data_IF_866536001307
#
_entry.id   IF_866536001307
#
_cell.length_a   1.000
_cell.length_b   1.000
_cell.length_c   1.000
_cell.angle_alpha   90.00
_cell.angle_beta   90.00
_cell.angle_gamma   90.00
#
_symmetry.space_group_name_H-M   'P 1'
#
loop_
_entity.id
_entity.type
_entity.pdbx_description
1 polymer ?
#
# COMPACT_ATOMS: atom_id res chain seq x y z
N UNK A 1 31.71 -50.58 0.94
CA UNK A 1 30.66 -49.76 2.15
C UNK A 1 29.03 -49.45 1.60
N UNK A 2 28.13 -49.85 1.86
CA UNK A 2 26.72 -49.54 1.61
C UNK A 2 26.24 -47.75 1.68
N UNK A 3 25.48 -47.23 0.89
CA UNK A 3 25.08 -46.17 1.43
C UNK A 3 23.68 -46.02 2.31
N UNK A 4 24.09 -45.42 3.40
CA UNK A 4 22.88 -45.44 4.58
C UNK A 4 21.75 -45.12 4.24
N UNK A 5 21.55 -44.21 2.94
CA UNK A 5 20.09 -43.78 2.37
C UNK A 5 19.46 -44.57 1.50
N UNK A 6 20.02 -45.48 0.28
CA UNK A 6 19.66 -46.46 -0.34
C UNK A 6 20.33 -47.12 -0.81
N UNK A 7 20.93 -47.99 0.19
CA UNK A 7 21.90 -49.51 0.32
C UNK A 7 22.44 -49.72 -0.97
N UNK A 8 22.42 -48.60 -2.20
CA UNK A 8 23.64 -48.73 -2.95
C UNK A 8 25.05 -48.91 -2.60
N UNK A 9 25.86 -50.26 -3.42
CA UNK A 9 27.31 -50.46 -2.69
C UNK A 9 28.24 -48.69 -3.58
N UNK A 10 28.98 -48.47 -2.46
CA UNK A 10 29.95 -47.19 -2.54
C UNK A 10 31.06 -47.56 -3.13
N UNK A 11 31.65 -47.34 -4.24
CA UNK A 11 32.83 -47.07 -4.55
C UNK A 11 34.23 -46.72 -3.55
N UNK A 12 35.43 -47.41 -3.44
CA UNK A 12 36.11 -47.20 -2.63
C UNK A 12 36.60 -45.69 -3.00
N UNK A 13 36.94 -44.73 -2.08
CA UNK A 13 37.50 -43.59 -2.44
C UNK A 13 36.76 -42.42 -2.26
N UNK A 14 35.26 -42.75 -2.69
CA UNK A 14 33.94 -41.59 -2.73
C UNK A 14 33.63 -40.99 -1.48
N UNK A 15 33.21 -39.62 -1.28
CA UNK A 15 32.69 -39.09 -0.38
C UNK A 15 31.61 -39.18 -0.39
N UNK A 16 30.51 -39.43 -1.93
CA UNK A 16 29.25 -38.81 -1.81
C UNK A 16 28.39 -40.54 -2.99
N UNK A 17 27.39 -40.67 -2.47
CA UNK A 17 26.60 -41.77 -3.41
C UNK A 17 26.80 -41.53 -4.52
N UNK A 18 27.14 -41.96 -5.42
CA UNK A 18 27.02 -42.09 -7.09
C UNK A 18 25.55 -42.24 -7.34
N UNK A 19 24.80 -43.09 -6.80
CA UNK A 19 23.29 -43.49 -7.15
C UNK A 19 22.08 -42.19 -6.57
N UNK A 20 22.77 -41.60 -5.04
CA UNK A 20 21.23 -40.56 -4.42
C UNK A 20 22.21 -39.45 -4.41
N UNK A 21 23.56 -39.25 -4.27
CA UNK A 21 24.16 -37.68 -3.96
C UNK A 21 24.23 -37.74 -2.38
N UNK A 22 24.41 -38.63 -1.69
CA UNK A 22 24.19 -38.55 -0.17
C UNK A 22 25.32 -38.89 0.14
N UNK A 23 25.73 -38.08 1.18
CA UNK A 23 27.63 -37.63 1.86
C UNK A 23 27.75 -39.51 2.39
N UNK A 24 28.98 -39.91 1.87
CA UNK A 24 29.10 -41.16 2.79
C UNK A 24 30.04 -40.76 4.03
N UNK A 25 29.29 -41.35 5.18
CA UNK A 25 29.71 -40.68 6.35
C UNK A 25 30.83 -41.95 6.71
N UNK A 26 32.44 -42.11 6.73
CA UNK A 26 33.27 -42.75 7.17
C UNK A 26 32.98 -42.48 8.83
N UNK A 27 32.70 -43.86 9.28
CA UNK A 27 33.20 -44.30 10.57
C UNK A 27 34.58 -43.98 11.00
N UNK A 28 35.01 -43.13 11.49
CA UNK A 28 36.48 -43.46 12.43
C UNK A 28 36.80 -43.43 13.25
N UNK A 29 37.78 -45.09 13.25
CA UNK A 29 37.20 -45.90 14.81
C UNK A 29 38.03 -45.04 15.73
N UNK A 30 37.31 -45.30 17.14
CA UNK A 30 36.90 -45.38 18.29
C UNK A 30 38.42 -45.41 19.25
N UNK A 31 38.82 -44.37 19.51
CA UNK A 31 40.14 -44.62 20.38
C UNK A 31 39.32 -45.12 22.05
N UNK A 32 39.98 -46.12 22.42
CA UNK A 32 38.97 -46.80 23.53
C UNK A 32 40.21 -45.79 24.62
N UNK A 33 40.40 -44.94 25.02
CA UNK A 33 40.83 -43.93 25.91
C UNK A 33 40.09 -43.50 27.07
N UNK A 34 38.52 -42.59 26.41
CA UNK A 34 37.86 -41.91 26.77
C UNK A 34 36.58 -42.68 28.05
N UNK A 35 36.82 -43.76 27.66
CA UNK A 35 35.44 -44.40 29.00
C UNK A 35 35.56 -45.12 29.96
N UNK A 36 37.37 -44.95 30.63
CA UNK A 36 37.36 -45.14 31.65
C UNK A 36 37.67 -44.46 33.07
N UNK A 37 37.59 -43.08 32.49
CA UNK A 37 37.44 -41.56 33.24
C UNK A 37 35.83 -41.41 33.70
N UNK A 38 35.17 -41.85 32.89
CA UNK A 38 33.57 -41.73 33.93
C UNK A 38 33.14 -42.39 34.19
N UNK A 39 33.58 -43.52 34.39
CA UNK A 39 33.30 -44.80 35.53
C UNK A 39 33.12 -44.46 36.77
N UNK A 40 34.69 -43.79 36.93
CA UNK A 40 35.25 -43.40 38.66
C UNK A 40 34.20 -42.46 38.92
N UNK A 41 33.98 -41.54 38.15
CA UNK A 41 33.24 -40.41 38.99
C UNK A 41 31.72 -40.58 39.04
N UNK A 42 30.92 -41.71 39.09
CA UNK A 42 29.76 -41.89 39.03
C UNK A 42 29.23 -42.84 40.26
N UNK A 43 30.38 -43.76 41.02
CA UNK A 43 30.58 -44.06 42.45
C UNK A 43 30.54 -43.84 44.09
N UNK A 44 30.67 -42.40 43.80
CA UNK A 44 30.94 -42.07 45.17
C UNK A 44 29.58 -40.89 45.78
N UNK A 45 28.54 -41.13 45.16
CA UNK A 45 27.38 -40.06 45.50
C UNK A 45 25.71 -41.08 45.61
N UNK A 46 26.14 -42.11 46.23
CA UNK A 46 24.98 -42.87 46.93
C UNK A 46 24.70 -43.48 48.29
N UNK A 47 25.07 -42.78 49.21
CA UNK A 47 24.42 -43.55 50.93
C UNK A 47 24.88 -42.83 51.66
N UNK A 48 23.71 -42.36 52.22
CA UNK A 48 23.49 -42.03 53.62
C UNK A 48 22.10 -42.40 54.07
N UNK A 49 22.03 -42.53 55.01
CA UNK A 49 21.05 -42.83 56.56
C UNK A 49 20.11 -44.19 56.54
N UNK A 50 20.24 -45.04 57.65
CA UNK A 50 20.01 -44.51 58.80
C UNK A 50 20.27 -45.30 59.87
N UNK A 51 20.65 -44.50 61.29
CA UNK A 51 20.31 -45.18 62.70
C UNK A 51 21.08 -46.21 63.46
N UNK A 52 21.62 -45.79 64.58
CA UNK A 52 21.71 -46.35 66.25
C UNK A 52 22.80 -47.43 66.11
N UNK A 53 23.19 -47.55 67.44
CA UNK A 53 23.25 -46.76 68.76
C UNK A 53 24.34 -47.46 69.62
N UNK A 54 24.76 -46.93 70.73
CA UNK A 54 25.55 -47.21 71.99
C UNK A 54 27.55 -47.48 71.89
N UNK A 55 27.49 -47.26 72.77
CA UNK A 55 28.88 -46.61 73.47
C UNK A 55 29.87 -48.10 74.24
N UNK A 56 30.73 -48.04 73.57
CA UNK A 56 31.57 -48.64 75.13
C UNK A 56 32.96 -48.42 74.57
N UNK A 57 33.27 -48.47 75.82
CA UNK A 57 34.77 -47.67 76.58
C UNK A 57 35.63 -48.68 76.72
N UNK A 58 36.95 -48.63 76.10
CA UNK A 58 38.13 -49.63 76.90
C UNK A 58 39.65 -48.67 76.55
N UNK A 59 40.09 -48.12 77.30
CA UNK A 59 41.74 -48.09 77.54
C UNK A 59 42.36 -49.22 77.40
N UNK A 60 43.32 -49.42 76.82
CA UNK A 60 44.75 -49.18 77.10
C UNK A 60 45.75 -48.43 76.67
N UNK A 61 47.12 -48.15 77.48
CA UNK A 61 48.31 -47.48 77.37
C UNK A 61 49.57 -47.82 76.77
N UNK A 62 50.18 -47.51 76.41
CA UNK A 62 51.97 -47.49 76.65
C UNK A 62 52.11 -48.28 75.04
N UNK A 63 53.81 -48.19 74.53
CA UNK A 63 54.53 -46.73 74.80
C UNK A 63 56.04 -46.55 73.81
N UNK A 64 56.53 -45.45 73.68
CA UNK A 64 57.66 -45.67 73.01
C UNK A 64 58.34 -46.00 71.95
N UNK A 65 58.57 -45.05 70.72
CA UNK A 65 59.81 -44.64 69.89
C UNK A 65 60.08 -43.39 69.27
N UNK A 66 60.73 -42.71 69.28
CA UNK A 66 60.99 -41.39 68.65
C UNK A 66 61.51 -42.57 67.08
N UNK A 67 61.59 -41.83 66.04
CA UNK A 67 62.21 -41.95 64.79
C UNK A 67 61.94 -40.40 63.92
N UNK A 68 63.17 -39.87 63.67
CA UNK A 68 63.01 -38.45 63.11
C UNK A 68 62.97 -38.94 61.62
N UNK A 69 62.31 -38.48 60.70
CA UNK A 69 61.74 -38.37 59.39
C UNK A 69 62.03 -37.04 59.16
N UNK A 70 62.89 -36.66 58.05
CA UNK A 70 63.28 -35.49 57.71
C UNK A 70 62.02 -35.18 56.51
N UNK A 71 61.28 -33.98 57.01
CA UNK A 71 59.88 -33.50 55.94
C UNK A 71 60.34 -33.34 54.66
N UNK A 72 60.37 -33.97 53.81
CA UNK A 72 60.67 -33.64 51.99
C UNK A 72 59.17 -33.09 51.99
N UNK A 73 59.07 -32.08 50.87
CA UNK A 73 58.15 -30.88 49.96
C UNK A 73 56.93 -31.46 49.11
N UNK A 74 56.48 -33.01 49.86
CA UNK A 74 55.27 -33.46 48.93
C UNK A 74 53.73 -32.52 49.52
N UNK A 75 53.92 -31.92 50.63
CA UNK A 75 52.74 -30.73 51.10
C UNK A 75 53.14 -29.82 50.28
N UNK A 76 54.77 -29.02 50.00
CA UNK A 76 54.63 -28.12 48.94
C UNK A 76 53.67 -28.45 47.47
N UNK A 77 54.13 -29.50 47.24
CA UNK A 77 54.34 -30.27 45.70
C UNK A 77 52.75 -30.56 45.57
N UNK A 78 51.70 -30.85 46.44
CA UNK A 78 50.24 -30.98 46.44
C UNK A 78 50.03 -29.72 46.54
N UNK A 79 50.30 -28.44 47.21
CA UNK A 79 49.99 -27.26 47.41
C UNK A 79 49.95 -26.54 46.11
N UNK A 80 51.34 -26.53 45.55
CA UNK A 80 50.96 -25.89 44.36
C UNK A 80 50.64 -26.77 43.38
N UNK A 81 50.26 -28.26 42.73
CA UNK A 81 49.29 -28.81 42.07
C UNK A 81 48.09 -27.71 42.43
N UNK A 82 47.65 -27.80 43.70
CA UNK A 82 45.99 -27.22 43.88
C UNK A 82 45.67 -25.80 43.38
N UNK A 83 47.20 -25.23 43.69
CA UNK A 83 47.28 -23.34 42.91
C UNK A 83 46.93 -23.66 41.85
N UNK A 84 47.97 -24.65 40.46
CA UNK A 84 47.55 -24.63 39.39
C UNK A 84 46.17 -24.77 38.78
N UNK A 85 45.44 -26.27 39.76
CA UNK A 85 43.84 -25.84 39.33
C UNK A 85 43.34 -25.11 39.62
N UNK A 86 43.56 -24.37 40.55
CA UNK A 86 42.66 -23.24 41.10
C UNK A 86 42.35 -22.35 39.46
N UNK A 87 44.07 -21.53 39.45
CA UNK A 87 44.34 -21.43 37.81
C UNK A 87 43.53 -21.75 36.94
N UNK A 88 43.73 -23.05 36.32
CA UNK A 88 43.12 -23.45 35.65
C UNK A 88 41.52 -23.37 35.46
N UNK A 89 40.80 -23.79 36.03
CA UNK A 89 39.51 -23.35 36.46
C UNK A 89 39.15 -22.08 36.54
N UNK A 90 39.57 -21.45 36.89
CA UNK A 90 39.83 -19.87 37.16
C UNK A 90 39.96 -19.29 35.32
N UNK A 91 40.77 -19.71 34.96
CA UNK A 91 41.58 -19.43 33.38
C UNK A 91 40.14 -19.94 32.26
N UNK A 92 40.05 -21.02 32.58
CA UNK A 92 38.52 -22.12 31.74
C UNK A 92 37.03 -21.04 31.91
N UNK A 93 36.75 -20.63 33.20
CA UNK A 93 35.85 -19.52 33.88
C UNK A 93 35.70 -18.03 32.76
N UNK A 94 37.59 -17.75 33.09
CA UNK A 94 37.55 -16.53 32.29
C UNK A 94 37.51 -16.65 30.98
N UNK A 95 37.54 -17.59 30.23
CA UNK A 95 37.56 -17.85 28.60
C UNK A 95 35.89 -18.32 28.51
N UNK A 96 35.32 -19.04 29.28
CA UNK A 96 33.96 -19.58 28.94
C UNK A 96 33.32 -17.81 29.45
N UNK A 97 33.41 -17.16 30.46
CA UNK A 97 32.66 -15.92 30.34
C UNK A 97 32.82 -15.17 29.32
N UNK A 98 34.12 -14.97 28.59
CA UNK A 98 35.00 -13.76 27.61
C UNK A 98 33.61 -14.90 26.34
N UNK A 99 34.00 -16.40 26.05
CA UNK A 99 33.26 -16.99 25.37
C UNK A 99 31.23 -16.58 25.21
N UNK A 100 30.88 -16.79 26.64
CA UNK A 100 29.42 -15.93 26.22
C UNK A 100 29.07 -14.90 26.65
N UNK A 101 30.19 -14.01 26.20
CA UNK A 101 29.83 -12.23 26.63
C UNK A 101 29.97 -12.20 24.76
N UNK A 102 30.57 -12.98 23.97
CA UNK A 102 30.79 -12.42 22.74
C UNK A 102 30.01 -12.11 22.17
N UNK A 103 30.13 -11.29 20.82
CA UNK A 103 29.01 -11.03 19.94
C UNK A 103 28.48 -12.47 18.99
N UNK A 104 29.04 -12.76 18.66
CA UNK A 104 28.68 -14.17 17.71
C UNK A 104 28.16 -14.91 18.92
N UNK A 105 28.27 -14.98 20.13
CA UNK A 105 27.70 -16.47 21.04
C UNK A 105 26.14 -15.62 21.05
N UNK A 106 26.31 -14.39 21.45
CA UNK A 106 24.85 -14.15 21.99
C UNK A 106 23.95 -14.16 20.82
N UNK A 107 24.46 -13.83 19.60
CA UNK A 107 23.78 -13.90 18.07
C UNK A 107 23.04 -15.82 18.14
N UNK A 108 24.22 -16.86 18.07
CA UNK A 108 23.63 -17.84 17.85
C UNK A 108 22.77 -18.64 18.82
N UNK A 109 22.86 -18.02 20.31
CA UNK A 109 21.88 -18.47 21.33
C UNK A 109 20.25 -17.49 21.31
N UNK A 110 20.56 -16.30 20.72
CA UNK A 110 19.24 -15.41 20.41
C UNK A 110 18.91 -16.26 19.42
N UNK A 111 19.02 -16.76 18.04
CA UNK A 111 18.99 -17.59 16.82
C UNK A 111 17.65 -18.70 17.44
N UNK A 112 19.17 -20.02 17.84
CA UNK A 112 18.57 -20.74 19.01
C UNK A 112 16.92 -20.74 19.49
N UNK A 113 17.03 -19.73 19.87
CA UNK A 113 15.66 -19.28 21.04
C UNK A 113 14.68 -19.02 20.52
N UNK A 114 14.91 -18.15 19.33
CA UNK A 114 13.97 -17.79 18.35
C UNK A 114 13.07 -18.77 17.84
N UNK A 115 14.42 -20.27 17.29
CA UNK A 115 13.62 -21.38 16.46
C UNK A 115 13.00 -21.65 18.14
N UNK A 116 13.31 -21.54 19.28
CA UNK A 116 12.57 -22.75 19.94
C UNK A 116 11.46 -21.68 20.40
N UNK A 117 10.49 -21.05 19.55
CA UNK A 117 9.89 -19.48 19.94
C UNK A 117 9.86 -19.06 21.18
N UNK A 118 11.26 -19.02 21.92
CA UNK A 118 11.29 -18.32 23.11
C UNK A 118 11.46 -17.08 23.11
N UNK A 119 10.49 -16.31 22.50
CA UNK A 119 10.75 -14.69 22.42
C UNK A 119 11.31 -13.93 23.55
N UNK A 120 11.15 -14.14 24.59
CA UNK A 120 11.94 -13.16 25.65
C UNK A 120 13.22 -13.56 26.16
N UNK A 121 13.63 -14.97 25.41
CA UNK A 121 15.11 -15.03 25.75
C UNK A 121 16.05 -14.60 24.64
N UNK A 122 15.46 -15.30 23.62
CA UNK A 122 15.93 -14.56 22.42
C UNK A 122 15.70 -13.24 22.06
N UNK A 123 15.27 -12.29 22.79
CA UNK A 123 15.45 -10.74 22.96
C UNK A 123 16.40 -10.39 23.77
N UNK A 124 16.49 -11.15 24.91
CA UNK A 124 17.69 -10.79 25.90
C UNK A 124 19.20 -11.02 25.30
N UNK A 125 19.30 -12.17 24.44
CA UNK A 125 20.45 -12.32 23.83
C UNK A 125 20.49 -11.31 22.58
N UNK A 126 19.63 -10.60 21.97
CA UNK A 126 19.80 -9.78 20.88
C UNK A 126 20.19 -8.49 21.73
N UNK A 127 19.13 -8.21 22.30
CA UNK A 127 19.71 -6.71 23.59
C UNK A 127 21.26 -6.87 23.79
N UNK A 128 21.47 -8.03 24.45
CA UNK A 128 23.00 -8.21 24.99
C UNK A 128 24.03 -8.47 23.51
N UNK A 129 23.72 -8.75 22.39
CA UNK A 129 24.41 -8.81 21.12
C UNK A 129 24.86 -7.13 20.77
N UNK A 130 23.28 -6.23 20.71
CA UNK A 130 23.73 -4.90 20.71
C UNK A 130 24.38 -4.25 21.28
N UNK A 131 24.16 -4.19 22.80
CA UNK A 131 25.35 -3.75 23.56
C UNK A 131 26.87 -3.62 23.09
N UNK A 132 27.42 -5.10 22.69
CA UNK A 132 28.37 -5.46 22.17
C UNK A 132 29.03 -4.84 20.76
N UNK A 133 27.82 -5.11 19.96
CA UNK A 133 27.88 -4.27 18.69
C UNK A 133 26.45 -3.16 18.24
N UNK A 134 26.93 -2.05 18.68
CA UNK A 134 25.18 -0.98 18.70
C UNK A 134 24.83 -0.51 16.65
N UNK A 135 25.48 -0.84 16.29
CA UNK A 135 24.84 -1.07 14.79
C UNK A 135 24.85 -2.10 14.11
N UNK A 136 24.60 -3.09 14.77
CA UNK A 136 23.79 -4.43 13.78
C UNK A 136 22.42 -4.39 13.64
N UNK A 137 22.49 -4.37 12.10
CA UNK A 137 20.84 -4.12 11.96
C UNK A 137 19.97 -5.37 11.98
N UNK A 138 21.03 -6.52 12.06
CA UNK A 138 20.32 -7.83 11.59
C UNK A 138 19.77 -7.92 12.82
N UNK A 139 20.38 -8.16 13.58
CA UNK A 139 19.71 -7.81 15.54
C UNK A 139 19.00 -7.65 15.43
N UNK A 140 18.91 -5.35 15.34
CA UNK A 140 17.64 -4.86 15.08
C UNK A 140 16.36 -5.72 14.79
N UNK A 141 17.04 -6.03 13.41
CA UNK A 141 15.67 -6.27 12.67
C UNK A 141 14.69 -7.78 13.13
N UNK A 142 15.63 -8.57 13.63
CA UNK A 142 15.50 -9.71 13.90
C UNK A 142 14.33 -9.33 15.50
N UNK A 143 15.24 -8.46 16.51
CA UNK A 143 14.24 -8.34 17.92
C UNK A 143 12.73 -7.19 16.84
N UNK A 144 12.62 -6.62 16.38
CA UNK A 144 11.32 -5.96 15.43
C UNK A 144 10.35 -7.12 15.18
N UNK A 145 10.95 -7.99 14.33
CA UNK A 145 10.09 -9.23 13.79
C UNK A 145 9.51 -10.13 14.75
N UNK A 146 10.19 -10.00 16.13
CA UNK A 146 9.67 -11.18 17.43
C UNK A 146 8.74 -10.06 17.99
N UNK A 147 8.88 -8.54 18.19
CA UNK A 147 8.16 -7.72 18.73
C UNK A 147 6.88 -8.12 17.58
N UNK A 148 6.77 -7.63 16.31
CA UNK A 148 5.54 -7.49 15.19
C UNK A 148 4.68 -9.23 15.66
N UNK A 149 5.52 -10.31 15.62
CA UNK A 149 4.64 -11.67 16.13
C UNK A 149 4.08 -11.24 17.22
N UNK A 150 4.90 -10.89 18.32
CA UNK A 150 4.09 -10.47 19.82
C UNK A 150 3.32 -9.43 19.59
N UNK A 151 2.85 -8.85 18.44
CA UNK A 151 2.11 -7.25 17.93
C UNK A 151 2.38 -6.39 19.30
N UNK A 152 3.52 -6.37 19.44
CA UNK A 152 3.98 -5.31 20.26
C UNK A 152 4.54 -4.14 19.08
N UNK A 153 3.21 -3.71 18.78
CA UNK A 153 4.04 -2.65 17.44
C UNK A 153 4.77 -1.54 17.52
N UNK A 154 4.46 -0.72 19.36
CA UNK A 154 4.85 0.62 19.00
C UNK A 154 7.25 0.21 19.45
N UNK A 155 6.99 -1.16 20.05
CA UNK A 155 8.34 -1.87 20.51
C UNK A 155 9.52 -1.68 19.00
N UNK A 156 8.30 -2.46 18.22
CA UNK A 156 8.78 -2.75 16.74
C UNK A 156 8.90 -1.33 15.69
N UNK A 157 8.33 -0.52 16.26
CA UNK A 157 8.15 0.60 15.43
C UNK A 157 10.10 1.32 15.48
N UNK A 158 10.15 1.51 17.10
CA UNK A 158 11.50 2.38 17.32
C UNK A 158 12.15 1.31 16.76
N UNK A 159 12.71 0.32 16.88
CA UNK A 159 13.55 -0.14 16.07
C UNK A 159 13.65 -0.59 14.60
N UNK A 160 12.67 -0.77 13.80
CA UNK A 160 12.70 -0.12 12.75
C UNK A 160 13.11 1.18 12.02
N UNK A 161 12.63 2.37 12.58
CA UNK A 161 12.92 3.79 12.69
C UNK A 161 14.32 3.92 12.85
N UNK A 162 14.99 3.40 13.96
CA UNK A 162 16.56 3.26 14.07
C UNK A 162 17.17 2.06 13.55
N UNK A 163 16.48 1.27 12.57
CA UNK A 163 17.65 0.43 11.37
C UNK A 163 17.22 1.55 9.99
N UNK A 164 16.19 2.21 9.90
CA UNK A 164 16.17 3.77 8.57
C UNK A 164 16.97 4.69 9.20
N UNK A 165 17.61 5.03 10.38
CA UNK A 165 18.38 5.45 10.81
C UNK A 165 19.80 5.49 10.25
N UNK A 166 20.00 3.99 10.99
CA UNK A 166 21.54 3.32 10.48
C UNK A 166 21.82 3.26 8.88
N UNK A 167 20.94 2.57 8.00
CA UNK A 167 20.54 2.54 6.57
C UNK A 167 19.00 2.59 6.39
N UNK A 168 19.07 3.92 5.68
CA UNK A 168 18.24 4.80 4.89
C UNK A 168 18.05 3.87 3.46
N UNK A 169 18.11 3.15 2.92
CA UNK A 169 17.96 2.34 1.97
C UNK A 169 17.53 0.94 2.59
N UNK A 170 17.40 0.65 3.82
CA UNK A 170 16.71 -0.61 4.45
C UNK A 170 15.33 -0.99 3.82
N UNK A 171 14.75 -1.65 2.53
CA UNK A 171 13.71 -1.94 1.97
C UNK A 171 12.73 -2.70 3.17
N UNK A 172 13.46 -3.36 3.66
CA UNK A 172 12.20 -4.24 4.86
C UNK A 172 12.35 -3.74 6.41
N UNK A 173 13.05 -2.90 6.41
CA UNK A 173 12.53 -2.08 7.53
C UNK A 173 11.30 -0.63 7.16
N UNK A 174 11.13 -0.58 6.19
CA UNK A 174 10.19 0.34 5.57
C UNK A 174 8.97 -0.48 5.23
N UNK A 175 8.76 -1.34 4.78
CA UNK A 175 8.37 -2.97 4.70
C UNK A 175 7.44 -3.27 6.15
N UNK A 176 8.17 -3.30 6.86
CA UNK A 176 8.33 -3.50 8.85
C UNK A 176 6.94 -2.00 9.26
N UNK A 177 7.44 -1.09 9.13
CA UNK A 177 7.00 0.06 9.22
C UNK A 177 5.28 0.01 9.08
N UNK A 178 5.45 0.13 7.55
CA UNK A 178 4.49 0.29 6.59
C UNK A 178 3.06 -1.20 7.34
N UNK A 179 3.71 -2.27 7.40
CA UNK A 179 3.22 -3.24 8.40
C UNK A 179 2.01 -3.07 9.32
N UNK A 180 3.25 -2.23 10.42
CA UNK A 180 2.87 -1.53 12.09
C UNK A 180 2.00 -0.58 11.63
N UNK A 181 1.32 -0.36 10.86
CA UNK A 181 0.90 1.07 10.13
C UNK A 181 -0.56 0.75 9.82
N UNK A 182 -0.09 -0.29 8.82
CA UNK A 182 -1.32 -0.84 8.20
C UNK A 182 -2.47 -1.91 9.14
N UNK A 183 -1.60 -2.87 10.25
CA UNK A 183 -2.06 -2.78 11.78
C UNK A 183 -2.96 -2.18 12.69
N UNK A 184 -2.42 -0.94 12.46
CA UNK A 184 -2.71 0.14 13.40
C UNK A 184 -3.85 1.27 12.88
N UNK A 185 -4.14 0.82 11.53
CA UNK A 185 -4.89 1.47 10.05
C UNK A 185 -4.75 3.02 10.16
N UNK A 186 -3.37 3.33 10.31
CA UNK A 186 -2.57 4.41 10.42
C UNK A 186 -2.23 4.75 8.81
N UNK A 187 -3.04 4.83 8.14
CA UNK A 187 -2.58 4.81 7.01
C UNK A 187 -1.87 6.27 6.36
N UNK A 188 -2.73 7.49 7.29
CA UNK A 188 -1.79 8.90 6.88
C UNK A 188 0.05 9.10 7.10
N UNK A 189 0.01 7.83 8.33
CA UNK A 189 1.32 7.97 8.72
C UNK A 189 1.99 6.87 7.58
N UNK A 190 1.74 6.36 6.64
CA UNK A 190 2.57 5.67 5.67
C UNK A 190 2.51 7.11 4.70
N UNK A 191 1.44 7.51 4.01
CA UNK A 191 1.71 8.60 3.35
C UNK A 191 2.76 9.87 3.42
N UNK A 192 2.76 10.01 5.25
CA UNK A 192 4.06 10.88 5.50
C UNK A 192 5.20 10.60 5.65
N UNK A 193 4.87 8.91 5.79
CA UNK A 193 6.54 8.26 5.58
C UNK A 193 7.53 8.18 4.32
N UNK A 194 6.33 8.21 3.57
CA UNK A 194 6.48 7.68 1.72
C UNK A 194 6.88 9.80 1.22
N UNK A 195 6.55 10.73 1.73
CA UNK A 195 6.71 11.72 1.33
C UNK A 195 8.54 12.45 2.07
N UNK A 196 9.15 11.27 3.03
CA UNK A 196 10.39 11.52 3.01
C UNK A 196 11.17 10.69 2.61
N UNK A 197 10.59 9.49 1.87
CA UNK A 197 11.79 8.84 0.77
C UNK A 197 11.94 9.81 -0.44
N UNK A 198 13.19 9.55 -1.05
CA UNK A 198 13.50 9.96 -2.73
C UNK A 198 14.13 9.26 -3.21
N UNK A 199 14.28 7.61 -3.13
CA UNK A 199 14.91 6.68 -4.11
C UNK A 199 13.47 6.13 -4.43
N UNK A 200 13.91 5.70 -5.39
CA UNK A 200 12.53 4.96 -6.74
C UNK A 200 12.24 4.07 -5.88
N UNK A 201 12.82 2.86 -6.05
CA UNK A 201 12.88 1.81 -5.42
C UNK A 201 12.08 1.34 -4.49
N UNK A 202 12.62 2.48 -3.27
CA UNK A 202 11.49 2.34 -1.87
C UNK A 202 10.04 2.87 -2.39
N UNK A 203 9.91 4.03 -3.50
CA UNK A 203 8.58 4.72 -3.57
C UNK A 203 8.01 3.39 -3.76
N UNK A 204 7.96 2.74 -4.85
CA UNK A 204 7.42 1.92 -5.10
C UNK A 204 6.61 0.88 -4.40
N UNK A 205 7.41 0.67 -2.98
CA UNK A 205 6.56 0.04 -1.55
C UNK A 205 5.15 0.74 -1.28
N UNK A 206 5.18 2.39 -1.90
CA UNK A 206 4.04 3.42 -1.28
C UNK A 206 2.94 3.75 -1.52
N UNK A 207 3.55 3.18 -3.06
CA UNK A 207 2.26 2.95 -4.69
C UNK A 207 0.81 2.85 -4.28
N UNK A 208 0.34 1.84 -3.17
CA UNK A 208 -1.05 0.93 -3.42
C UNK A 208 -1.81 2.42 -2.10
N UNK A 209 -1.04 3.41 -1.10
CA UNK A 209 -1.40 4.14 -0.41
C UNK A 209 -1.93 5.48 -1.24
N UNK A 210 -0.94 5.75 -2.15
CA UNK A 210 -1.16 7.26 -3.11
C UNK A 210 -2.26 6.83 -3.73
N UNK A 211 -3.41 7.72 -3.66
CA UNK A 211 -4.38 7.42 -4.50
C UNK A 211 -4.69 8.87 -5.85
N UNK A 212 -4.81 8.47 -6.45
CA UNK A 212 -4.91 9.60 -7.65
C UNK A 212 -5.98 10.45 -7.91
N UNK A 213 -5.71 11.82 -7.81
CA UNK A 213 -6.44 12.77 -8.16
C UNK A 213 -7.88 12.23 -8.79
N UNK A 214 -9.13 12.98 -9.04
CA UNK A 214 -10.55 12.36 -9.42
C UNK A 214 -10.15 13.75 -10.74
N UNK A 215 -10.30 13.46 -12.30
CA UNK A 215 -10.15 14.33 -13.24
C UNK A 215 -11.26 14.48 -13.60
N UNK A 216 -11.72 16.19 -14.12
CA UNK A 216 -13.24 16.67 -14.54
C UNK A 216 -13.15 16.79 -15.92
N UNK A 217 -14.20 16.49 -16.46
CA UNK A 217 -14.00 17.08 -18.01
C UNK A 217 -15.54 17.33 -18.38
N UNK A 218 -15.98 18.69 -18.99
CA UNK A 218 -15.25 19.58 -19.48
C UNK A 218 -14.18 20.39 -17.92
N UNK A 219 -12.70 20.87 -18.38
CA UNK A 219 -12.39 21.61 -17.25
C UNK A 219 -12.85 22.88 -17.15
N UNK A 220 -12.33 23.70 -15.67
CA UNK A 220 -13.30 24.71 -15.29
C UNK A 220 -13.30 26.14 -16.29
N UNK A 221 -14.33 26.66 -16.13
CA UNK A 221 -14.20 27.68 -16.95
C UNK A 221 -15.66 28.30 -17.25
N UNK A 222 -16.25 28.70 -18.49
CA UNK A 222 -17.29 29.36 -18.72
C UNK A 222 -18.12 28.43 -19.68
N UNK A 223 -19.23 28.03 -19.43
CA UNK A 223 -19.59 27.07 -20.64
C UNK A 223 -21.16 28.02 -20.71
N UNK A 224 -22.44 26.91 -21.90
CA UNK A 224 -23.53 27.21 -22.14
C UNK A 224 -24.35 26.22 -20.98
N UNK A 225 -25.00 26.94 -19.99
CA UNK A 225 -26.11 25.84 -19.78
C UNK A 225 -26.63 24.77 -20.56
N UNK A 226 -26.92 23.73 -19.11
CA UNK A 226 -26.58 22.44 -19.77
C UNK A 226 -25.70 21.85 -20.65
N UNK A 227 -24.15 22.30 -20.26
CA UNK A 227 -22.82 21.33 -20.20
C UNK A 227 -23.02 20.38 -19.17
N UNK A 228 -22.67 19.12 -19.68
CA UNK A 228 -22.89 18.26 -18.49
C UNK A 228 -20.80 18.13 -18.20
N UNK A 229 -20.95 17.95 -16.80
CA UNK A 229 -19.48 17.61 -15.78
C UNK A 229 -19.56 16.14 -15.58
N UNK A 230 -18.52 15.49 -16.24
CA UNK A 230 -17.88 13.71 -15.85
C UNK A 230 -16.83 14.25 -15.10
N UNK A 231 -16.88 12.95 -14.29
CA UNK A 231 -15.58 12.57 -13.28
C UNK A 231 -15.13 11.34 -13.11
N UNK A 232 -13.84 11.25 -13.42
CA UNK A 232 -13.21 9.85 -13.88
C UNK A 232 -12.05 10.02 -13.14
N UNK A 233 -11.65 8.36 -12.68
CA UNK A 233 -10.34 8.14 -12.24
C UNK A 233 -9.74 7.53 -13.23
N UNK A 234 -8.25 7.55 -12.96
CA UNK A 234 -6.81 7.10 -13.50
C UNK A 234 -7.15 5.23 -13.20
N UNK A 235 -7.27 5.41 -11.93
CA UNK A 235 -7.48 4.06 -11.47
C UNK A 235 -8.83 3.54 -10.75
N UNK A 236 -9.13 2.24 -10.53
CA UNK A 236 -10.05 1.84 -10.03
C UNK A 236 -10.23 1.96 -8.96
N UNK A 237 -11.16 3.24 -8.29
CA UNK A 237 -11.54 3.90 -7.38
C UNK A 237 -12.92 4.15 -7.01
N UNK A 238 -13.75 4.40 -6.05
CA UNK A 238 -15.00 5.51 -5.99
C UNK A 238 -14.62 6.45 -6.27
N UNK A 239 -15.40 7.49 -6.93
CA UNK A 239 -15.28 9.02 -6.90
C UNK A 239 -17.21 9.20 -5.39
N UNK A 240 -16.58 10.58 -4.72
CA UNK A 240 -17.03 10.94 -4.26
C UNK A 240 -17.01 12.37 -4.40
N UNK A 241 -18.26 13.40 -4.63
CA UNK A 241 -18.55 14.58 -4.86
C UNK A 241 -19.17 15.16 -4.37
N UNK A 242 -19.63 16.97 -3.94
CA UNK A 242 -20.47 17.73 -3.73
C UNK A 242 -20.01 18.58 -4.32
N UNK A 243 -21.43 19.44 -4.31
CA UNK A 243 -22.19 20.78 -4.97
C UNK A 243 -22.19 21.72 -4.15
N UNK A 244 -22.50 21.54 -3.01
CA UNK A 244 -22.47 22.78 -1.86
C UNK A 244 -21.41 23.03 -1.09
N UNK A 245 -19.98 23.28 -1.80
CA UNK A 245 -18.90 23.37 -1.28
C UNK A 245 -18.33 22.47 -0.31
N UNK A 246 -19.63 21.72 0.46
CA UNK A 246 -18.75 21.01 1.74
C UNK A 246 -17.49 19.91 1.57
N UNK A 247 -17.21 19.22 2.11
CA UNK A 247 -16.23 18.06 2.42
C UNK A 247 -16.50 17.31 1.57
N UNK A 248 -16.34 15.75 0.74
CA UNK A 248 -16.55 15.12 -0.16
C UNK A 248 -16.20 14.09 0.70
N UNK A 249 -14.98 13.67 1.34
CA UNK A 249 -14.56 12.69 2.71
C UNK A 249 -15.69 12.70 3.63
N UNK A 250 -16.60 13.54 4.04
CA UNK A 250 -17.61 13.37 4.88
C UNK A 250 -18.88 13.63 4.32
N UNK A 251 -19.85 14.01 3.32
CA UNK A 251 -20.86 14.29 2.76
C UNK A 251 -21.00 14.24 1.60
N UNK A 252 -19.53 13.52 0.98
CA UNK A 252 -19.34 13.20 -0.58
C UNK A 252 -20.78 12.18 -0.91
N UNK A 253 -21.73 12.69 -2.19
CA UNK A 253 -22.12 11.99 -3.48
C UNK A 253 -21.52 10.84 -3.99
N UNK A 254 -21.55 9.13 -3.63
CA UNK A 254 -20.99 8.65 -4.41
C UNK A 254 -21.35 8.75 -6.17
N UNK A 255 -20.47 9.10 -6.76
CA UNK A 255 -20.17 9.08 -8.36
C UNK A 255 -20.51 7.94 -9.08
N UNK A 256 -21.96 8.24 -9.89
CA UNK A 256 -22.34 6.47 -10.44
C UNK A 256 -22.13 6.78 -12.20
N UNK A 257 -21.24 7.35 -12.80
CA UNK A 257 -21.23 7.76 -14.09
C UNK A 257 -22.01 8.34 -14.56
N UNK A 258 -22.88 8.87 -14.04
CA UNK A 258 -23.72 10.23 -14.51
C UNK A 258 -23.48 11.38 -14.38
N UNK A 259 -23.48 11.71 -15.49
CA UNK A 259 -22.38 13.36 -15.42
C UNK A 259 -23.04 14.36 -14.40
N UNK A 260 -22.69 15.54 -14.49
CA UNK A 260 -23.20 16.63 -13.59
C UNK A 260 -24.02 17.74 -14.50
N UNK A 261 -25.07 17.78 -14.65
CA UNK A 261 -25.82 18.42 -15.17
C UNK A 261 -25.91 20.09 -14.52
N UNK A 262 -25.38 20.97 -15.80
CA UNK A 262 -25.39 21.61 -15.05
C UNK A 262 -26.67 23.19 -15.67
N UNK A 263 -27.87 22.36 -14.97
CA UNK A 263 -29.12 23.48 -15.76
C UNK A 263 -29.41 24.83 -15.71
N UNK A 264 -29.10 25.32 -14.27
CA UNK A 264 -29.20 26.37 -14.26
C UNK A 264 -28.09 27.78 -14.68
N UNK A 265 -28.09 29.37 -15.10
CA UNK A 265 -27.32 30.39 -15.17
C UNK A 265 -26.69 30.45 -13.97
N UNK A 266 -25.59 30.64 -13.66
CA UNK A 266 -25.22 30.21 -12.33
C UNK A 266 -23.40 30.22 -12.42
N UNK A 267 -23.36 30.01 -11.12
CA UNK A 267 -21.82 29.35 -10.50
C UNK A 267 -21.95 28.28 -9.66
N UNK A 268 -21.17 27.29 -10.12
CA UNK A 268 -20.88 26.12 -9.45
C UNK A 268 -19.27 25.57 -9.14
N UNK A 269 -19.61 25.13 -7.86
CA UNK A 269 -18.75 24.32 -7.19
C UNK A 269 -18.87 23.53 -6.88
N UNK A 270 -17.81 22.47 -7.85
CA UNK A 270 -17.92 21.30 -7.31
C UNK A 270 -16.68 20.80 -6.76
N UNK A 271 -16.75 19.86 -6.00
CA UNK A 271 -15.65 19.26 -5.18
C UNK A 271 -15.52 17.59 -5.44
N UNK A 272 -14.30 16.93 -5.53
CA UNK A 272 -14.27 15.66 -5.77
C UNK A 272 -13.07 15.30 -5.32
N UNK A 273 -13.26 13.83 -4.48
CA UNK A 273 -12.17 12.81 -4.22
C UNK A 273 -12.53 11.36 -4.88
N UNK A 274 -11.14 10.59 -4.68
CA UNK A 274 -10.89 9.62 -5.17
C UNK A 274 -10.84 8.74 -3.62
N UNK A 275 -11.36 7.61 -3.62
CA UNK A 275 -11.26 6.74 -2.61
C UNK A 275 -11.13 4.96 -2.98
N UNK A 276 -9.65 4.60 -2.61
CA UNK A 276 -9.30 3.29 -2.89
C UNK A 276 -10.14 2.11 -1.64
N UNK A 277 -9.58 0.74 -1.98
CA UNK A 277 -10.73 -0.38 -1.66
C UNK A 277 -9.88 0.01 0.42
N UNK A 278 -8.95 0.08 0.66
CA UNK A 278 -8.13 0.02 1.68
C UNK A 278 -9.06 1.88 2.62
N UNK A 279 -9.86 2.07 1.83
CA UNK A 279 -10.34 3.26 2.23
C UNK A 279 -9.90 4.48 2.61
N UNK A 280 -8.25 5.13 1.92
CA UNK A 280 -7.54 6.03 1.70
C UNK A 280 -8.30 6.88 0.35
N UNK A 281 -8.18 8.17 0.71
CA UNK A 281 -8.40 9.37 0.18
C UNK A 281 -7.96 10.24 -0.81
N UNK A 282 -7.56 10.93 -2.31
CA UNK A 282 -6.89 11.50 -2.69
C UNK A 282 -6.68 13.14 -1.76
N UNK A 283 -6.04 13.62 -2.42
CA UNK A 283 -6.24 15.31 -2.72
C UNK A 283 -7.69 15.22 -2.96
N UNK A 284 -8.37 16.79 -2.09
CA UNK A 284 -9.91 17.54 -2.63
C UNK A 284 -9.12 18.05 -3.82
N UNK A 285 -10.33 17.92 -4.99
CA UNK A 285 -10.07 18.36 -6.06
C UNK A 285 -11.09 19.64 -5.93
N UNK A 286 -11.06 20.66 -6.42
CA UNK A 286 -12.36 21.35 -6.60
C UNK A 286 -12.06 22.37 -8.26
N UNK A 287 -13.36 22.31 -8.89
CA UNK A 287 -13.39 22.56 -10.06
C UNK A 287 -14.52 23.64 -10.03
N UNK A 288 -14.27 24.93 -10.70
CA UNK A 288 -15.48 25.79 -10.41
C UNK A 288 -16.16 26.29 -12.17
N UNK A 289 -17.13 26.38 -12.14
CA UNK A 289 -17.76 26.59 -13.53
C UNK A 289 -18.65 27.77 -13.21
N UNK A 290 -18.95 28.47 -14.80
CA UNK A 290 -19.70 29.63 -14.66
C UNK A 290 -20.70 28.87 -16.01
N UNK A 291 -21.93 29.18 -15.75
CA UNK A 291 -22.79 28.74 -17.25
C UNK A 291 -23.68 30.17 -17.52
N UNK A 292 -23.73 30.67 -18.63
CA UNK A 292 -24.27 31.81 -20.06
C UNK A 292 -25.29 31.02 -20.26
N UNK A 293 -26.19 31.54 -20.51
CA UNK A 293 -27.12 31.18 -21.38
C UNK A 293 -27.01 32.35 -22.52
N UNK A 294 -26.81 31.52 -24.12
CA UNK A 294 -26.22 32.09 -25.09
C UNK A 294 -27.72 31.95 -26.27
N UNK A 295 -27.73 33.02 -26.72
CA UNK A 295 -29.43 32.75 -27.85
C UNK A 295 -28.71 32.15 -28.76
N UNK A 296 -29.77 31.16 -29.80
CA UNK A 296 -29.47 30.13 -30.01
C UNK A 296 -29.37 31.27 -32.06
N UNK A 297 -28.50 30.82 -33.04
CA UNK A 297 -28.10 30.92 -33.96
C UNK A 297 -29.31 31.66 -34.89
N UNK A 298 -29.15 32.06 -36.07
CA UNK A 298 -29.94 32.01 -37.42
C UNK A 298 -30.62 31.12 -37.93
N UNK A 299 -31.32 30.73 -38.25
CA UNK A 299 -32.31 29.98 -38.79
C UNK A 299 -31.51 29.44 -40.20
N UNK A 300 -31.41 28.09 -40.51
CA UNK A 300 -31.03 27.88 -42.28
C UNK A 300 -32.10 27.86 -43.16
N UNK A 301 -32.26 28.72 -44.21
CA UNK A 301 -34.00 29.23 -44.90
C UNK A 301 -33.64 28.45 -46.34
N UNK A 302 -33.77 27.21 -46.67
CA UNK A 302 -34.44 27.28 -48.28
C UNK A 302 -35.24 27.15 -48.84
N UNK A 303 -35.87 27.89 -50.30
CA UNK A 303 -34.89 28.82 -50.45
C UNK A 303 -34.64 29.52 -49.78
N UNK A 304 -33.41 30.82 -50.23
CA UNK A 304 -33.34 31.76 -49.03
C UNK A 304 -34.14 33.17 -50.27
N UNK A 305 -35.11 33.42 -49.87
CA UNK A 305 -35.96 34.26 -50.42
C UNK A 305 -36.14 34.21 -52.54
N UNK A 306 -36.50 34.91 -53.13
CA UNK A 306 -36.48 35.47 -54.39
C UNK A 306 -37.85 35.18 -55.15
N UNK A 307 -37.87 35.27 -56.19
CA UNK A 307 -39.64 35.16 -57.29
C UNK A 307 -39.63 33.67 -57.68
N UNK A 308 -40.65 33.30 -57.46
CA UNK A 308 -41.55 31.97 -57.54
C UNK A 308 -42.38 32.46 -58.87
N UNK A 309 -42.13 31.09 -60.06
CA UNK A 309 -43.40 31.54 -61.02
C UNK A 309 -43.99 29.95 -60.69
N UNK A 310 -43.47 29.01 -59.65
CA UNK A 310 -44.65 27.95 -59.38
C UNK A 310 -44.93 27.23 -57.53
N UNK A 311 -45.57 26.84 -57.55
CA UNK A 311 -45.74 26.68 -56.05
C UNK A 311 -44.43 25.72 -55.06
N UNK A 312 -43.91 26.81 -53.98
CA UNK A 312 -42.66 26.17 -53.64
C UNK A 312 -42.77 26.24 -52.21
N UNK A 313 -41.98 25.48 -51.62
CA UNK A 313 -41.97 25.31 -49.96
C UNK A 313 -40.93 25.67 -49.53
N UNK A 314 -40.90 26.45 -48.09
CA UNK A 314 -39.60 26.91 -47.52
C UNK A 314 -39.29 26.05 -46.74
N UNK A 315 -37.91 25.54 -46.34
CA UNK A 315 -37.94 24.29 -45.60
C UNK A 315 -36.88 24.75 -44.54
N UNK A 316 -37.02 25.35 -43.31
CA UNK A 316 -36.42 26.26 -42.13
C UNK A 316 -35.48 25.00 -41.28
N UNK A 317 -34.52 25.36 -41.16
CA UNK A 317 -33.89 24.26 -40.04
C UNK A 317 -33.22 24.76 -38.86
N UNK A 318 -33.33 24.55 -37.90
CA UNK A 318 -32.37 25.27 -36.93
C UNK A 318 -31.39 24.19 -35.85
N UNK A 319 -30.99 24.40 -34.84
CA UNK A 319 -30.20 23.81 -33.96
C UNK A 319 -30.67 22.82 -32.90
N UNK A 320 -30.78 21.92 -32.47
CA UNK A 320 -31.26 20.56 -32.09
C UNK A 320 -31.76 21.41 -30.61
N UNK A 321 -32.64 21.25 -30.48
CA UNK A 321 -33.76 21.52 -28.63
C UNK A 321 -34.11 22.89 -28.84
N UNK A 322 -34.57 23.57 -30.52
CA UNK A 322 -34.67 24.99 -30.90
C UNK A 322 -36.11 24.58 -31.22
N UNK A 323 -36.97 25.87 -31.35
CA UNK A 323 -38.34 26.14 -31.64
C UNK A 323 -37.93 27.07 -32.70
N UNK A 324 -38.96 26.62 -33.61
CA UNK A 324 -38.91 28.37 -34.52
C UNK A 324 -40.35 28.56 -35.20
N UNK A 325 -40.16 29.78 -34.89
CA UNK A 325 -41.77 30.81 -34.98
C UNK A 325 -41.41 31.79 -36.37
N UNK A 326 -42.52 32.16 -36.94
CA UNK A 326 -42.53 33.03 -37.81
C UNK A 326 -43.92 33.64 -38.24
N UNK A 327 -43.51 34.90 -39.34
CA UNK A 327 -44.53 35.42 -39.80
C UNK A 327 -44.02 35.97 -41.42
N UNK A 328 -45.27 35.53 -41.81
CA UNK A 328 -45.21 36.44 -43.48
C UNK A 328 -45.45 37.83 -44.26
N UNK A 329 -46.22 38.64 -43.26
CA UNK A 329 -46.13 40.09 -43.39
C UNK A 329 -45.57 41.12 -43.03
N UNK A 330 -44.27 40.18 -42.92
CA UNK A 330 -42.81 41.07 -42.20
C UNK A 330 -42.86 42.14 -40.73
N UNK A 331 -44.30 41.27 -39.74
CA UNK A 331 -43.72 42.15 -38.60
C UNK A 331 -42.93 41.01 -37.56
N UNK A 332 -42.90 41.46 -36.88
CA UNK A 332 -41.39 41.12 -35.72
C UNK A 332 -42.05 39.42 -35.29
N UNK A 333 -41.69 38.17 -35.63
CA UNK A 333 -42.36 37.73 -34.87
C UNK A 333 -41.36 37.12 -33.32
N UNK A 334 -42.79 36.49 -32.77
CA UNK A 334 -42.77 36.31 -30.84
C UNK A 334 -42.88 34.54 -30.75
N UNK A 335 -42.43 33.92 -29.58
CA UNK A 335 -42.57 32.79 -29.33
C UNK A 335 -44.35 32.28 -29.36
N UNK A 336 -45.05 33.22 -29.68
CA UNK A 336 -46.66 32.87 -29.66
C UNK A 336 -46.61 33.02 -30.98
N UNK A 337 -46.05 33.39 -31.76
CA UNK A 337 -46.12 33.55 -33.46
C UNK A 337 -47.24 32.10 -34.11
N UNK A 338 -46.48 32.24 -35.55
CA UNK A 338 -46.99 30.68 -36.39
C UNK A 338 -45.90 29.72 -35.80
N UNK A 339 -46.01 28.19 -34.89
CA UNK A 339 -44.83 27.29 -35.11
C UNK A 339 -44.35 27.08 -36.58
N UNK A 340 -43.29 26.57 -36.78
CA UNK A 340 -42.68 25.70 -37.91
C UNK A 340 -42.61 24.18 -37.40
N UNK A 341 -43.60 23.50 -38.03
CA UNK A 341 -43.46 21.68 -37.91
C UNK A 341 -43.24 21.20 -39.37
N UNK A 342 -43.27 21.86 -40.47
CA UNK A 342 -43.43 20.97 -41.71
C UNK A 342 -42.93 22.67 -42.20
N UNK A 343 -42.86 21.92 -43.89
CA UNK A 343 -42.27 22.78 -45.03
C UNK A 343 -43.44 23.87 -45.27
N UNK A 344 -43.45 24.74 -45.22
CA UNK A 344 -44.66 25.22 -45.45
C UNK A 344 -44.51 26.02 -47.16
N UNK A 345 -45.87 26.52 -47.01
CA UNK A 345 -45.59 27.07 -49.01
C UNK A 345 -46.01 28.50 -49.09
N UNK A 346 -45.10 28.91 -49.95
CA UNK A 346 -44.99 30.29 -49.92
C UNK A 346 -46.26 30.97 -50.47
N UNK A 347 -46.90 32.06 -50.26
CA UNK A 347 -48.36 32.66 -50.34
C UNK A 347 -48.09 33.59 -51.66
N UNK A 348 -49.16 33.40 -52.38
CA UNK A 348 -49.12 34.52 -53.30
C UNK A 348 -48.83 36.24 -53.56
N UNK A 349 -48.75 36.69 -54.14
CA UNK A 349 -47.91 37.98 -54.38
C UNK A 349 -46.61 38.38 -53.40
N UNK A 350 -46.42 38.95 -52.86
CA UNK A 350 -44.83 39.86 -52.35
C UNK A 350 -45.17 39.79 -50.89
N UNK A 351 -44.03 38.93 -50.28
CA UNK A 351 -44.52 37.99 -48.72
C UNK A 351 -42.91 37.99 -48.13
N UNK A 352 -42.83 38.93 -46.95
CA UNK A 352 -41.69 38.91 -46.62
C UNK A 352 -41.61 37.88 -45.43
N UNK A 353 -41.62 36.74 -45.38
CA UNK A 353 -40.67 35.66 -44.35
C UNK A 353 -39.57 36.39 -43.28
N UNK A 354 -40.24 36.59 -41.77
CA UNK A 354 -39.69 36.84 -40.50
C UNK A 354 -39.51 35.81 -39.98
N UNK A 355 -38.33 35.20 -38.93
CA UNK A 355 -38.18 34.35 -38.54
C UNK A 355 -37.26 34.41 -36.92
N UNK A 356 -37.70 34.37 -35.74
CA UNK A 356 -36.93 33.80 -34.98
C UNK A 356 -36.83 32.36 -34.35
N UNK A 357 -35.50 32.06 -34.15
CA UNK A 357 -35.20 30.55 -33.10
C UNK A 357 -35.15 30.65 -31.80
N UNK A 358 -35.96 30.24 -30.71
CA UNK A 358 -36.22 30.05 -29.71
C UNK A 358 -35.65 28.77 -29.21
N UNK A 359 -34.84 28.99 -27.73
CA UNK A 359 -33.91 27.06 -27.22
C UNK A 359 -35.23 27.34 -26.61
N UNK A 360 -35.42 25.90 -26.62
CA UNK A 360 -36.91 25.42 -25.80
C UNK A 360 -36.54 25.36 -23.90
N UNK A 361 -35.35 25.22 -23.98
CA UNK A 361 -35.13 25.82 -22.66
C UNK A 361 -34.30 26.65 -21.69
N UNK A 362 -34.10 27.25 -22.13
CA UNK A 362 -33.47 28.54 -21.82
C UNK A 362 -34.19 29.61 -22.11
N UNK A 363 -35.13 29.72 -23.31
CA UNK A 363 -35.82 30.61 -23.97
C UNK A 363 -35.32 31.98 -24.47
N UNK A 364 -34.10 31.81 -24.80
CA UNK A 364 -33.43 32.68 -25.67
C UNK A 364 -33.96 32.92 -26.80
N UNK A 365 -33.82 34.13 -27.46
CA UNK A 365 -34.48 34.16 -29.40
C UNK A 365 -33.15 34.78 -29.85
N UNK A 366 -32.55 34.10 -31.32
CA UNK A 366 -32.20 34.76 -32.24
C UNK A 366 -32.66 36.18 -32.03
N UNK A 367 -31.57 36.43 -33.42
CA UNK A 367 -32.46 37.97 -33.92
C UNK A 367 -33.17 37.34 -35.02
N UNK A 368 -33.64 38.06 -35.64
CA UNK A 368 -34.94 38.07 -36.23
C UNK A 368 -34.25 37.99 -37.81
N UNK A 369 -34.67 37.22 -38.40
CA UNK A 369 -34.10 36.99 -40.01
C UNK A 369 -35.32 37.04 -40.33
N UNK A 370 -34.69 37.83 -41.54
CA UNK A 370 -35.99 37.95 -42.88
C UNK A 370 -35.14 38.05 -44.37
N UNK A 371 -36.34 37.56 -44.82
CA UNK A 371 -36.20 37.13 -46.42
C UNK A 371 -37.41 37.63 -47.05
N UNK A 372 -37.35 37.87 -48.48
CA UNK A 372 -38.22 38.43 -49.29
C UNK A 372 -38.76 37.31 -50.21
N UNK A 373 -39.96 36.82 -50.63
CA UNK A 373 -40.53 36.10 -51.11
C UNK A 373 -41.33 36.74 -52.20
N UNK A 374 -41.21 36.67 -53.53
CA UNK A 374 -42.58 36.79 -54.89
C UNK A 374 -43.01 35.79 -55.39
N UNK A 375 -44.20 35.65 -55.08
CA UNK A 375 -44.79 34.63 -56.23
C UNK A 375 -45.85 34.86 -57.12
N UNK A 376 -45.93 34.92 -58.34
CA UNK A 376 -46.99 34.84 -58.95
C UNK A 376 -47.40 33.53 -59.56
N UNK A 377 -48.69 33.36 -59.29
CA UNK A 377 -49.47 32.34 -59.53
C UNK A 377 -50.14 32.28 -61.12
N UNK A 378 -49.49 31.12 -61.83
CA UNK A 378 -50.08 31.51 -63.45
C UNK A 378 -51.28 31.11 -63.55
N UNK A 379 -51.76 32.00 -64.34
CA UNK A 379 -53.40 31.94 -64.96
C UNK A 379 -53.61 30.73 -65.10
N UNK A 380 -54.97 29.81 -64.66
CA UNK A 380 -55.18 28.59 -65.39
C UNK A 380 -55.64 28.86 -66.58
N UNK A 381 -54.52 28.30 -67.48
CA UNK A 381 -55.04 27.41 -69.46
C UNK A 381 -56.25 27.09 -69.01
N UNK A 382 -57.14 27.52 -69.19
CA UNK A 382 -58.58 26.82 -68.96
C UNK A 382 -58.76 25.59 -70.51
N UNK A 383 -58.05 24.79 -70.46
CA UNK A 383 -58.39 24.15 -72.00
C UNK A 383 -59.62 23.79 -71.86
N UNK A 384 -60.22 24.31 -73.23
CA UNK A 384 -61.64 24.25 -73.95
C UNK A 384 -61.27 23.55 -74.53
N UNK A 385 -61.89 22.08 -74.53
CA UNK A 385 -62.43 21.05 -74.67
C UNK A 385 -63.02 21.11 -76.06
#
# INVERSE_FOLDING_TARGET
MKCAKCGAELKEGCLYCSVCGHEAQMVNGYSVLEEDYLKALLTDEASKDTSSEETENQKKKAEGHHKKKKQTPWIVLGCVAAVVVVIAIGAIAYVRYQNNNSYDYQIAMAEKELVDLNYEKALSYYKNALTLSPNDINARAAMAEIYLARKEYDSALVLEMEIINLDKKNKEAYQGLITIYEAKGQYDKITELASTVTDTDLLELFSGYIVAEPVFYPDEGTYDVYTEVTIFSIEECDIYYTLDESDPKKNGILYTDAGIELDDVGKYTIKAVCKNDKGIYSDVVTCKYKTEAKAPDYPEVTPDGGTMDDITFVVITADEGCSIYYTWDGTDPTDTSARYTEPIEVPEGNNILSIIVVNDKTKLTSEIYRTNFIYHAKPEVEVEE
#
